data_IF_246785883284
#
_entry.id   IF_246785883284
#
_cell.length_a   1.000
_cell.length_b   1.000
_cell.length_c   1.000
_cell.angle_alpha   90.00
_cell.angle_beta   90.00
_cell.angle_gamma   90.00
#
_symmetry.space_group_name_H-M   'P 1'
#
loop_
_entity.id
_entity.type
_entity.pdbx_description
1 polymer ?
#
# COMPACT_ATOMS: atom_id res chain seq x y z
N UNK A 1 -14.86 11.89 -6.68
CA UNK A 1 -14.83 12.09 -8.48
C UNK A 1 -16.30 12.72 -8.52
N UNK A 2 -17.36 11.86 -8.93
CA UNK A 2 -19.06 12.71 -9.20
C UNK A 2 -19.35 13.66 -8.45
N UNK A 3 -18.49 14.16 -7.30
CA UNK A 3 -18.79 15.54 -6.42
C UNK A 3 -18.35 16.66 -6.73
N UNK A 4 -17.19 16.70 -7.84
CA UNK A 4 -16.71 17.87 -8.56
C UNK A 4 -17.26 18.11 -9.52
N UNK A 5 -17.44 17.35 -10.74
CA UNK A 5 -18.95 17.99 -11.71
C UNK A 5 -19.61 18.66 -11.75
N UNK A 6 -20.52 18.36 -10.30
CA UNK A 6 -21.60 18.89 -9.78
C UNK A 6 -21.38 20.51 -9.65
N UNK A 7 -20.44 20.65 -8.89
CA UNK A 7 -19.94 22.00 -8.64
C UNK A 7 -19.25 22.79 -9.89
N UNK A 8 -18.87 21.67 -10.84
CA UNK A 8 -17.84 22.79 -11.82
C UNK A 8 -18.94 23.32 -13.03
N UNK A 9 -19.99 21.88 -13.08
CA UNK A 9 -20.64 22.00 -13.90
C UNK A 9 -20.31 21.03 -15.25
N UNK A 10 -19.25 20.68 -15.42
CA UNK A 10 -18.57 20.44 -16.45
C UNK A 10 -18.79 18.57 -16.26
N UNK A 11 -19.14 17.71 -17.78
CA UNK A 11 -18.91 15.98 -17.77
C UNK A 11 -18.01 15.41 -16.66
N UNK A 12 -18.20 14.45 -16.07
CA UNK A 12 -17.15 13.25 -15.12
C UNK A 12 -15.49 13.43 -16.10
N UNK A 13 -15.94 12.89 -17.15
CA UNK A 13 -14.89 12.32 -18.43
C UNK A 13 -14.21 14.18 -18.61
N UNK A 14 -14.68 15.10 -18.29
CA UNK A 14 -13.99 15.89 -19.14
C UNK A 14 -12.81 16.41 -17.62
N UNK A 15 -13.44 15.99 -16.53
CA UNK A 15 -12.80 16.45 -15.26
C UNK A 15 -11.96 15.51 -15.47
N UNK A 16 -11.98 14.21 -15.36
CA UNK A 16 -11.06 12.91 -15.50
C UNK A 16 -10.08 13.39 -16.31
N UNK A 17 -10.20 13.68 -17.23
CA UNK A 17 -9.33 14.13 -18.72
C UNK A 17 -8.71 15.09 -18.05
N UNK A 18 -9.12 16.15 -17.61
CA UNK A 18 -7.57 17.04 -16.74
C UNK A 18 -7.21 17.08 -15.48
N UNK A 19 -7.66 16.95 -14.57
CA UNK A 19 -7.08 15.60 -13.60
C UNK A 19 -6.03 14.96 -13.86
N UNK A 20 -6.53 14.11 -15.00
CA UNK A 20 -4.84 12.89 -15.75
C UNK A 20 -3.61 13.93 -16.12
N UNK A 21 -4.09 15.17 -17.00
CA UNK A 21 -3.39 15.73 -17.80
C UNK A 21 -2.72 16.15 -16.56
N UNK A 22 -3.02 16.99 -15.04
CA UNK A 22 -2.33 17.11 -13.91
C UNK A 22 -1.31 16.29 -12.99
N UNK A 23 -1.67 14.64 -13.46
CA UNK A 23 -1.42 14.03 -12.80
C UNK A 23 -1.49 13.60 -11.46
N UNK A 24 -3.30 13.99 -11.26
CA UNK A 24 -4.08 13.49 -10.54
C UNK A 24 -5.08 12.73 -10.68
N UNK A 25 -4.93 11.67 -11.20
CA UNK A 25 -5.97 10.98 -11.59
C UNK A 25 -6.41 9.89 -10.32
N UNK A 26 -5.39 10.15 -9.32
CA UNK A 26 -5.59 9.21 -8.15
C UNK A 26 -6.09 10.10 -7.39
N UNK A 27 -6.71 9.85 -6.32
CA UNK A 27 -7.43 10.59 -4.86
C UNK A 27 -6.21 10.61 -3.94
N UNK A 28 -5.20 9.51 -4.12
CA UNK A 28 -4.49 9.57 -3.43
C UNK A 28 -2.72 10.78 -3.63
N UNK A 29 -3.23 11.15 -5.02
CA UNK A 29 -2.23 12.47 -5.04
C UNK A 29 -2.91 13.87 -4.63
N UNK A 30 -3.71 13.42 -3.76
CA UNK A 30 -4.21 14.95 -3.24
C UNK A 30 -4.22 14.86 -1.78
N UNK A 31 -3.44 13.57 -0.99
CA UNK A 31 -2.74 13.38 0.30
C UNK A 31 -1.60 13.87 0.34
N UNK A 32 -1.57 14.37 1.10
CA UNK A 32 -0.34 15.17 2.06
C UNK A 32 0.89 14.22 2.15
N UNK A 33 2.15 14.84 1.53
CA UNK A 33 3.28 13.81 1.39
C UNK A 33 3.68 13.65 2.67
N UNK A 34 3.48 12.38 2.96
CA UNK A 34 3.60 11.85 4.48
C UNK A 34 5.41 11.64 4.66
N UNK A 35 5.68 12.50 5.53
CA UNK A 35 7.31 12.65 6.30
C UNK A 35 7.89 11.44 5.93
N UNK A 36 8.86 11.51 5.38
CA UNK A 36 9.93 9.96 5.52
C UNK A 36 10.08 9.46 7.23
N UNK A 37 9.74 9.23 7.64
CA UNK A 37 10.59 8.52 9.06
C UNK A 37 11.26 7.53 8.77
N UNK A 38 12.85 7.99 9.19
CA UNK A 38 13.69 7.02 9.23
C UNK A 38 14.00 6.78 10.58
N UNK A 39 14.28 5.36 10.42
CA UNK A 39 14.65 5.02 11.89
C UNK A 39 16.66 5.24 12.06
N UNK A 40 16.82 5.93 13.43
CA UNK A 40 18.20 6.37 13.45
C UNK A 40 18.84 6.10 15.17
N UNK A 41 19.55 5.51 15.60
CA UNK A 41 19.76 5.18 16.12
C UNK A 41 21.65 5.67 17.08
N UNK A 42 21.77 5.82 17.73
CA UNK A 42 22.81 6.58 18.27
C UNK A 42 24.04 5.35 18.49
N UNK A 43 23.63 4.10 19.31
CA UNK A 43 24.57 3.00 18.91
C UNK A 43 24.30 2.07 18.13
N UNK A 44 25.83 1.20 18.01
CA UNK A 44 25.45 0.01 17.41
C UNK A 44 24.71 -0.93 18.09
N UNK A 45 23.40 -1.85 16.86
CA UNK A 45 22.55 -2.84 17.39
C UNK A 45 21.30 -2.06 17.83
N UNK A 46 21.06 -1.07 18.33
CA UNK A 46 20.13 -0.41 18.56
C UNK A 46 18.78 -0.74 17.31
N UNK A 47 19.69 -0.41 16.18
CA UNK A 47 18.50 -0.54 14.74
C UNK A 47 18.78 -2.52 14.86
N UNK A 48 17.74 -2.71 15.25
CA UNK A 48 16.99 -4.08 14.65
C UNK A 48 16.42 -3.74 13.94
N UNK A 49 16.01 -3.82 12.06
CA UNK A 49 15.49 -4.33 11.26
C UNK A 49 14.78 -5.68 11.28
N UNK A 50 13.48 -6.05 11.74
CA UNK A 50 12.79 -7.16 11.97
C UNK A 50 11.41 -6.99 10.72
N UNK A 51 11.88 -7.48 9.34
CA UNK A 51 10.89 -7.32 8.22
C UNK A 51 10.08 -9.09 8.81
N UNK A 52 8.86 -8.50 9.04
CA UNK A 52 7.81 -8.91 9.13
C UNK A 52 7.05 -8.87 8.34
N UNK A 53 6.56 -10.30 7.22
CA UNK A 53 5.87 -9.84 5.61
C UNK A 53 4.71 -11.00 6.40
N UNK A 54 3.05 -10.57 5.89
CA UNK A 54 1.86 -11.27 5.98
C UNK A 54 2.00 -12.38 4.80
N UNK A 55 1.98 -13.48 4.84
CA UNK A 55 2.31 -15.03 3.97
C UNK A 55 0.68 -14.86 3.93
N UNK A 56 0.17 -14.07 2.96
CA UNK A 56 -1.46 -13.75 2.53
C UNK A 56 -2.18 -14.76 2.69
N UNK A 57 -2.14 -16.69 2.13
CA UNK A 57 -2.86 -17.24 2.49
C UNK A 57 -1.87 -18.67 3.12
N UNK A 58 -0.52 -18.35 3.27
CA UNK A 58 0.00 -19.65 4.01
C UNK A 58 -0.29 -19.42 5.52
N UNK A 59 -1.03 -20.39 6.24
CA UNK A 59 -1.58 -20.34 7.25
C UNK A 59 -0.54 -21.57 8.06
N UNK A 60 -0.01 -22.17 7.56
CA UNK A 60 0.99 -23.77 8.38
C UNK A 60 1.88 -23.86 7.81
N UNK A 61 2.76 -24.47 8.58
CA UNK A 61 4.57 -24.71 7.64
C UNK A 61 4.40 -26.29 6.62
N UNK A 62 4.65 -26.39 5.65
CA UNK A 62 3.93 -27.48 5.01
C UNK A 62 4.96 -28.85 5.20
N UNK A 63 4.47 -30.04 5.31
CA UNK A 63 4.84 -31.01 4.92
C UNK A 63 6.54 -31.62 4.88
N UNK A 64 7.19 -30.86 4.17
CA UNK A 64 8.54 -30.34 4.02
C UNK A 64 9.39 -30.59 5.62
N UNK A 65 8.81 -29.83 6.01
CA UNK A 65 9.03 -29.13 7.21
C UNK A 65 8.76 -29.98 8.37
N UNK A 66 7.26 -30.38 8.50
CA UNK A 66 6.59 -31.25 9.16
C UNK A 66 6.94 -33.04 9.10
N UNK A 67 7.27 -33.30 8.20
CA UNK A 67 7.67 -34.66 7.90
C UNK A 67 5.86 -35.41 7.79
N UNK A 68 4.77 -34.53 8.14
CA UNK A 68 3.50 -35.79 8.24
C UNK A 68 2.70 -35.03 6.74
N UNK A 69 2.90 -36.40 5.77
CA UNK A 69 2.73 -36.50 4.32
C UNK A 69 1.00 -36.24 4.31
N UNK A 70 0.37 -36.49 5.20
CA UNK A 70 -1.28 -36.78 5.61
C UNK A 70 -1.75 -35.28 5.72
N UNK A 71 -1.39 -34.23 6.11
CA UNK A 71 -1.73 -33.47 6.44
C UNK A 71 -1.69 -32.10 4.77
N UNK A 72 -2.76 -31.91 5.06
CA UNK A 72 -3.22 -30.88 3.71
C UNK A 72 -3.88 -29.78 4.05
N UNK A 73 -3.21 -29.16 4.97
CA UNK A 73 -2.83 -27.01 5.33
C UNK A 73 -2.24 -26.65 4.36
#
# INVERSE_FOLDING_TARGET
MWRIDAVVGRSVATVSRHLRRLGLSSLKALDPTVPVVRYEHPALGELLHIDTKKLGRIVAPGHRITDDRRNHI
#
